data_IF_269897999099
#
_entry.id   IF_269897999099
#
_cell.length_a   1.000
_cell.length_b   1.000
_cell.length_c   1.000
_cell.angle_alpha   90.00
_cell.angle_beta   90.00
_cell.angle_gamma   90.00
#
_symmetry.space_group_name_H-M   'P 1'
#
loop_
_entity.id
_entity.type
_entity.pdbx_description
1 polymer ?
#
# COMPACT_ATOMS: atom_id res chain seq x y z
N UNK A 1 22.28 -10.00 5.45
CA UNK A 1 22.77 -8.38 5.52
C UNK A 1 22.12 -8.60 7.07
N UNK A 2 22.84 -7.65 8.08
CA UNK A 2 22.41 -7.32 9.00
C UNK A 2 21.35 -6.21 9.31
N UNK A 3 20.46 -6.08 10.13
CA UNK A 3 19.31 -5.21 10.01
C UNK A 3 20.01 -3.61 10.11
N UNK A 4 19.18 -2.85 9.40
CA UNK A 4 20.16 -1.44 9.33
C UNK A 4 19.66 -0.83 10.52
N UNK A 5 20.15 -0.01 11.07
CA UNK A 5 19.61 1.12 12.44
C UNK A 5 18.33 1.88 11.71
N UNK A 6 18.01 2.60 12.98
CA UNK A 6 16.77 3.41 12.60
C UNK A 6 18.18 4.56 12.05
N UNK A 7 18.73 5.27 12.76
CA UNK A 7 20.21 5.91 12.06
C UNK A 7 20.64 5.67 10.51
N UNK A 8 20.88 4.69 10.27
CA UNK A 8 21.04 4.36 8.75
C UNK A 8 19.81 4.71 7.88
N UNK A 9 18.64 4.15 8.05
CA UNK A 9 17.54 4.18 6.94
C UNK A 9 16.80 5.89 7.35
N UNK A 10 17.60 6.84 8.18
CA UNK A 10 17.36 8.17 7.95
C UNK A 10 18.43 8.60 7.38
N UNK A 11 19.70 7.98 7.09
CA UNK A 11 20.57 8.74 5.68
C UNK A 11 20.39 8.25 4.79
N UNK A 12 19.53 7.27 4.24
CA UNK A 12 20.22 6.51 3.22
C UNK A 12 18.53 6.57 2.17
N UNK A 13 18.62 7.64 0.95
CA UNK A 13 17.60 7.94 0.24
C UNK A 13 16.61 6.57 0.27
N UNK A 14 15.45 6.64 0.51
CA UNK A 14 14.41 5.71 0.68
C UNK A 14 14.55 5.20 -0.99
N UNK A 15 15.14 5.59 -2.14
CA UNK A 15 15.30 4.83 -3.45
C UNK A 15 16.01 3.90 -3.59
N UNK A 16 16.99 4.45 -2.83
CA UNK A 16 18.19 3.68 -2.88
C UNK A 16 18.50 2.41 -1.64
N UNK A 17 17.37 2.09 -1.30
CA UNK A 17 17.21 0.60 -0.59
C UNK A 17 16.49 -0.46 -1.56
N UNK A 18 16.01 -0.16 -2.37
CA UNK A 18 15.45 -0.67 -3.59
C UNK A 18 16.47 -1.33 -4.76
N UNK A 19 17.69 -0.66 -4.35
CA UNK A 19 19.10 -1.44 -4.86
C UNK A 19 19.55 -2.48 -4.03
N UNK A 20 19.51 -2.75 -2.58
CA UNK A 20 19.94 -3.56 -1.70
C UNK A 20 19.27 -5.14 -1.86
N UNK A 21 20.18 -5.84 -1.88
CA UNK A 21 19.68 -7.34 -1.22
C UNK A 21 18.60 -7.57 -0.21
N UNK A 22 17.39 -6.73 0.02
CA UNK A 22 16.71 -7.12 1.05
C UNK A 22 15.77 -8.24 1.49
N UNK A 23 15.18 -8.65 2.25
CA UNK A 23 14.81 -9.85 3.56
C UNK A 23 13.32 -9.67 2.62
N UNK A 24 12.31 -10.73 1.93
CA UNK A 24 11.14 -10.96 1.24
C UNK A 24 10.56 -10.20 2.65
N UNK A 25 9.78 -9.27 2.41
CA UNK A 25 8.31 -8.77 2.55
C UNK A 25 6.88 -9.43 1.65
N UNK A 26 5.99 -9.80 2.61
CA UNK A 26 4.33 -9.89 2.57
C UNK A 26 3.48 -8.91 2.52
N UNK A 27 3.43 -8.22 1.13
CA UNK A 27 2.23 -7.31 1.22
C UNK A 27 1.08 -8.05 0.56
N UNK A 28 0.14 -7.80 1.10
CA UNK A 28 -1.63 -7.80 1.19
C UNK A 28 -1.99 -6.96 0.16
N UNK A 29 -2.58 -7.13 -0.79
CA UNK A 29 -3.25 -6.08 -1.70
C UNK A 29 -4.61 -5.94 -1.54
N UNK A 30 -5.60 -5.03 -0.68
CA UNK A 30 -6.92 -5.69 -1.07
C UNK A 30 -7.48 -4.81 -1.76
N UNK A 31 -8.00 -5.45 -2.99
CA UNK A 31 -8.46 -4.76 -3.97
C UNK A 31 -9.38 -5.60 -5.09
N UNK A 32 -9.83 -5.28 -5.93
CA UNK A 32 -10.41 -5.92 -7.32
C UNK A 32 -10.03 -7.74 -7.67
N UNK A 33 -8.52 -7.68 -7.68
CA UNK A 33 -7.95 -8.99 -7.58
C UNK A 33 -6.51 -8.63 -8.70
N UNK A 34 -5.75 -9.78 -8.70
CA UNK A 34 -4.62 -9.42 -9.33
C UNK A 34 -4.36 -10.37 -10.98
N UNK A 35 -4.09 -9.59 -11.87
CA UNK A 35 -3.74 -10.66 -12.95
C UNK A 35 -2.10 -11.19 -12.60
N UNK A 36 -2.28 -11.88 -11.98
CA UNK A 36 -0.50 -12.96 -11.54
C UNK A 36 -0.11 -13.39 -13.20
N UNK A 37 -0.24 -13.33 -14.19
CA UNK A 37 0.16 -13.66 -15.54
C UNK A 37 1.18 -12.33 -16.11
N UNK A 38 0.40 -11.07 -15.84
CA UNK A 38 1.27 -9.71 -16.19
C UNK A 38 2.53 -9.92 -16.33
N UNK A 39 3.19 -9.26 -17.06
CA UNK A 39 5.33 -9.19 -16.94
C UNK A 39 5.70 -8.94 -15.66
N UNK A 40 5.09 -8.06 -15.38
CA UNK A 40 5.30 -6.73 -14.15
C UNK A 40 5.03 -7.93 -12.68
N UNK A 41 4.42 -9.16 -13.12
CA UNK A 41 3.66 -9.61 -11.46
C UNK A 41 4.04 -11.08 -11.67
N UNK A 42 4.88 -11.72 -12.71
CA UNK A 42 4.79 -12.87 -13.27
C UNK A 42 5.95 -13.58 -11.93
N UNK A 43 5.51 -14.39 -11.25
CA UNK A 43 6.36 -15.16 -10.36
C UNK A 43 5.76 -14.18 -8.71
N UNK A 44 5.21 -12.85 -8.53
CA UNK A 44 5.47 -11.84 -7.42
C UNK A 44 4.27 -12.41 -6.38
N UNK A 45 3.35 -12.55 -7.35
CA UNK A 45 2.32 -13.35 -6.60
C UNK A 45 2.25 -14.16 -5.81
N UNK A 46 2.36 -14.62 -4.26
CA UNK A 46 2.66 -15.87 -3.75
C UNK A 46 0.99 -16.67 -3.41
N UNK A 47 0.23 -16.25 -2.91
CA UNK A 47 -1.44 -16.48 -2.60
C UNK A 47 -2.37 -15.99 -3.22
N UNK A 48 -3.19 -16.27 -3.41
CA UNK A 48 -4.88 -15.29 -4.06
C UNK A 48 -5.88 -16.18 -3.40
N UNK A 49 -6.99 -15.05 -2.96
CA UNK A 49 -7.91 -15.01 -2.56
C UNK A 49 -9.34 -14.35 -2.85
N UNK A 50 -10.55 -15.00 -2.52
CA UNK A 50 -11.76 -13.40 -2.67
C UNK A 50 -12.25 -13.94 -1.32
N UNK A 51 -12.95 -12.62 -0.76
CA UNK A 51 -14.33 -12.67 0.30
C UNK A 51 -15.12 -11.81 -0.54
N UNK A 52 -16.22 -12.91 -0.76
CA UNK A 52 -17.35 -12.32 -1.30
C UNK A 52 -18.55 -12.56 -0.19
N UNK A 53 -19.54 -11.77 -0.65
CA UNK A 53 -21.46 -12.13 0.10
C UNK A 53 -21.63 -13.03 -0.67
N UNK A 54 -22.29 -13.87 0.28
CA UNK A 54 -23.11 -15.23 -0.20
C UNK A 54 -24.67 -14.83 0.23
N UNK A 55 -25.83 -16.09 0.01
CA UNK A 55 -26.89 -15.65 0.53
C UNK A 55 -27.17 -15.40 1.66
N UNK A 56 -28.37 -14.73 2.05
CA UNK A 56 -28.33 -15.21 3.79
C UNK A 56 -27.41 -13.34 4.17
N UNK A 57 -26.43 -12.74 3.56
CA UNK A 57 -25.35 -11.85 4.06
C UNK A 57 -23.82 -12.87 4.57
N UNK A 58 -24.31 -14.14 4.38
CA UNK A 58 -23.31 -14.91 4.92
C UNK A 58 -21.71 -14.04 4.25
N UNK A 59 -20.41 -14.81 4.91
CA UNK A 59 -19.33 -13.94 4.49
C UNK A 59 -18.52 -15.29 3.90
N UNK A 60 -18.07 -15.29 2.32
CA UNK A 60 -17.77 -16.56 1.70
C UNK A 60 -16.08 -16.48 1.13
N UNK A 61 -15.61 -17.23 2.05
CA UNK A 61 -13.77 -17.10 1.17
C UNK A 61 -13.55 -18.41 0.28
N UNK A 62 -12.76 -17.81 -0.84
CA UNK A 62 -12.59 -19.17 -1.89
C UNK A 62 -10.90 -19.02 -2.42
N UNK A 63 -10.12 -19.90 -2.33
CA UNK A 63 -8.52 -19.59 -3.11
C UNK A 63 -9.22 -18.66 -4.64
N UNK A 64 -8.35 -17.93 -5.16
CA UNK A 64 -8.49 -17.72 -6.33
C UNK A 64 -7.19 -18.59 -7.11
N UNK A 65 -7.38 -18.98 -8.52
CA UNK A 65 -6.77 -19.30 -9.46
C UNK A 65 -5.62 -18.08 -9.58
N UNK A 66 -4.38 -18.55 -10.11
CA UNK A 66 -3.23 -17.00 -10.42
C UNK A 66 -4.12 -16.90 -11.99
N UNK A 67 -4.27 -16.60 -12.62
CA UNK A 67 -5.23 -16.44 -14.05
C UNK A 67 -5.31 -14.76 -14.36
N UNK A 68 -5.37 -14.56 -15.52
CA UNK A 68 -5.53 -13.26 -16.09
C UNK A 68 -6.96 -12.92 -15.35
N UNK A 69 -7.88 -13.79 -15.66
CA UNK A 69 -9.69 -12.88 -14.95
C UNK A 69 -9.50 -12.74 -13.49
N UNK A 70 -9.11 -12.80 -13.02
CA UNK A 70 -8.96 -12.65 -11.45
C UNK A 70 -9.25 -11.12 -11.45
N UNK A 71 -8.67 -10.40 -11.99
CA UNK A 71 -9.30 -9.02 -11.85
C UNK A 71 -9.71 -8.49 -12.99
N UNK A 72 -11.21 -8.84 -13.11
CA UNK A 72 -12.16 -8.05 -14.10
C UNK A 72 -11.82 -6.66 -14.18
N UNK A 73 -11.73 -5.87 -13.41
CA UNK A 73 -11.64 -4.18 -13.15
C UNK A 73 -10.40 -3.65 -13.71
N UNK A 74 -9.06 -4.64 -13.88
CA UNK A 74 -7.55 -4.46 -13.92
C UNK A 74 -6.81 -3.36 -12.66
N UNK A 75 -7.98 -2.67 -11.42
CA UNK A 75 -7.72 -1.42 -10.44
C UNK A 75 -6.69 -2.51 -9.26
N UNK A 76 -6.77 -3.28 -8.98
CA UNK A 76 -6.27 -4.52 -8.37
C UNK A 76 -4.45 -4.65 -8.96
N UNK A 77 -4.78 -5.21 -10.10
CA UNK A 77 -3.52 -5.04 -10.91
C UNK A 77 -2.51 -4.19 -11.09
N UNK A 78 -3.38 -2.95 -11.25
CA UNK A 78 -2.21 -1.47 -11.55
C UNK A 78 -1.67 -0.99 -9.99
N UNK A 79 -2.56 -1.47 -9.04
CA UNK A 79 -2.00 -1.06 -7.62
C UNK A 79 -0.86 -2.29 -7.36
N UNK A 80 -1.45 -3.54 -7.82
CA UNK A 80 0.02 -4.34 -7.34
C UNK A 80 1.48 -4.25 -7.94
N UNK A 81 1.40 -4.02 -9.54
CA UNK A 81 2.35 -3.86 -10.24
C UNK A 81 3.76 -2.56 -9.26
N UNK A 82 2.45 -1.34 -9.58
CA UNK A 82 2.77 -0.14 -8.54
C UNK A 82 3.93 -0.80 -7.34
N UNK A 83 3.31 -1.43 -6.18
CA UNK A 83 4.26 -1.82 -5.43
C UNK A 83 5.29 -2.90 -5.63
N UNK A 84 4.97 -3.83 -6.98
CA UNK A 84 6.04 -4.94 -6.98
C UNK A 84 7.45 -4.29 -8.04
N UNK A 85 6.72 -3.04 -8.85
CA UNK A 85 7.81 -1.98 -9.46
C UNK A 85 8.88 -1.32 -8.84
N UNK A 86 8.60 -0.75 -7.87
CA UNK A 86 8.77 0.54 -6.46
C UNK A 86 9.86 -0.35 -5.43
N UNK A 87 9.63 -2.15 -4.77
CA UNK A 87 9.76 -2.81 -4.16
C UNK A 87 10.21 -4.44 -4.42
N UNK A 88 11.53 -4.42 -5.32
CA UNK A 88 11.82 -5.86 -5.43
C UNK A 88 11.74 -7.31 -4.50
N UNK A 89 11.63 -6.72 -3.18
CA UNK A 89 12.06 -7.73 -2.11
C UNK A 89 10.22 -8.23 -2.12
N UNK A 90 9.52 -7.44 -2.60
CA UNK A 90 8.09 -7.89 -2.00
C UNK A 90 7.85 -9.89 -2.82
N UNK A 91 6.81 -10.24 -2.05
CA UNK A 91 5.94 -11.20 -2.36
C UNK A 91 4.28 -10.57 -2.19
N UNK A 92 3.83 -10.68 -2.90
CA UNK A 92 2.51 -10.22 -3.25
C UNK A 92 1.19 -11.37 -2.52
N UNK A 93 0.29 -10.68 -2.07
CA UNK A 93 -0.71 -11.53 -1.55
C UNK A 93 -2.35 -11.40 -2.26
N UNK A 94 -2.79 -11.65 -2.69
CA UNK A 94 -3.61 -10.95 -3.52
C UNK A 94 -5.10 -11.18 -2.70
N UNK A 95 -5.78 -10.63 -2.03
CA UNK A 95 -7.09 -10.36 -1.18
C UNK A 95 -8.34 -10.17 -2.17
N UNK A 96 -8.69 -10.60 -3.03
CA UNK A 96 -9.84 -9.93 -3.83
C UNK A 96 -11.20 -9.56 -2.74
N UNK A 97 -11.28 -8.21 -2.54
CA UNK A 97 -12.60 -7.85 -1.67
C UNK A 97 -13.53 -7.01 -2.34
N UNK A 98 -13.43 -6.85 -3.79
CA UNK A 98 -14.10 -5.39 -4.37
C UNK A 98 -14.39 -6.18 -6.05
N UNK A 99 -15.85 -6.33 -6.46
CA UNK A 99 -16.49 -6.75 -7.53
C UNK A 99 -15.63 -5.67 -9.04
N UNK A 100 -16.34 -6.13 -10.05
CA UNK A 100 -15.41 -5.59 -11.27
C UNK A 100 -15.60 -4.08 -11.64
N UNK A 101 -16.70 -3.20 -10.76
CA UNK A 101 -16.48 -1.97 -11.12
C UNK A 101 -16.03 -1.04 -9.66
N UNK A 102 -15.35 -1.85 -9.30
CA UNK A 102 -14.21 -1.53 -7.84
C UNK A 102 -15.29 -0.96 -6.69
N UNK A 103 -16.42 -1.60 -6.63
CA UNK A 103 -17.45 -1.60 -5.40
C UNK A 103 -17.00 -2.23 -4.28
N UNK A 104 -17.67 -2.74 -3.64
CA UNK A 104 -17.20 -3.72 -2.48
C UNK A 104 -18.27 -3.08 -0.79
N UNK A 105 -18.54 -4.84 -0.33
CA UNK A 105 -19.42 -4.74 0.66
C UNK A 105 -18.59 -4.31 2.26
N UNK A 106 -18.99 -2.82 2.59
CA UNK A 106 -17.88 -2.88 3.62
C UNK A 106 -17.51 -4.12 4.59
N UNK A 107 -18.49 -5.11 4.87
CA UNK A 107 -17.87 -6.25 5.37
C UNK A 107 -17.29 -6.97 5.29
N UNK A 108 -17.26 -7.31 3.67
CA UNK A 108 -15.98 -8.09 2.88
C UNK A 108 -14.85 -7.45 3.13
N UNK A 109 -14.63 -6.14 3.21
CA UNK A 109 -13.48 -5.62 2.57
C UNK A 109 -12.90 -5.77 4.15
N UNK A 110 -14.09 -5.31 5.02
CA UNK A 110 -12.84 -5.88 6.52
C UNK A 110 -12.88 -6.96 6.93
N UNK A 111 -13.57 -8.26 6.19
CA UNK A 111 -13.02 -9.96 6.52
C UNK A 111 -11.62 -9.84 6.36
N UNK A 112 -11.97 -9.38 4.80
CA UNK A 112 -10.49 -9.48 3.98
C UNK A 112 -9.21 -8.46 4.83
N UNK A 113 -9.36 -7.49 5.47
CA UNK A 113 -8.36 -6.83 6.43
C UNK A 113 -7.92 -8.08 7.23
N UNK A 114 -8.97 -8.31 8.17
CA UNK A 114 -8.93 -9.46 8.84
C UNK A 114 -8.21 -10.25 9.17
N UNK A 115 -8.19 -11.20 7.28
CA UNK A 115 -7.49 -12.33 6.80
C UNK A 115 -6.03 -11.61 7.02
N UNK A 116 -5.69 -10.72 6.13
CA UNK A 116 -4.24 -10.17 5.89
C UNK A 116 -3.81 -9.86 7.24
N UNK A 117 -4.63 -9.64 8.73
CA UNK A 117 -3.89 -9.13 10.11
C UNK A 117 -3.84 -10.09 10.29
N UNK A 118 -4.45 -11.45 10.10
CA UNK A 118 -3.96 -12.68 11.13
C UNK A 118 -2.81 -13.66 10.12
N UNK A 119 -2.98 -13.46 9.22
CA UNK A 119 -1.90 -14.07 8.19
C UNK A 119 -0.59 -13.01 8.34
N UNK A 120 0.34 -14.07 7.15
CA UNK A 120 1.61 -13.33 7.16
C UNK A 120 2.29 -12.55 6.86
N UNK A 121 1.46 -11.42 6.59
CA UNK A 121 1.49 -10.02 5.71
C UNK A 121 2.30 -9.10 6.58
N UNK A 122 3.13 -8.56 6.08
CA UNK A 122 3.81 -7.73 6.67
C UNK A 122 3.32 -6.16 6.75
N UNK A 123 2.76 -5.47 5.60
CA UNK A 123 2.61 -5.03 5.14
C UNK A 123 1.15 -4.86 4.26
N UNK A 124 0.02 -4.50 4.40
CA UNK A 124 -1.65 -4.40 4.01
C UNK A 124 -1.95 -3.33 3.36
N UNK A 125 -2.16 -3.21 1.81
CA UNK A 125 -2.80 -2.31 0.97
C UNK A 125 -4.05 -2.03 0.84
N UNK A 126 -4.69 -1.18 1.35
CA UNK A 126 -6.27 -0.77 1.52
C UNK A 126 -6.14 0.48 0.36
N UNK A 127 -6.15 0.55 -1.18
CA UNK A 127 -6.66 1.24 -2.31
C UNK A 127 -7.75 1.73 -2.27
N UNK A 128 -8.81 0.97 -1.20
CA UNK A 128 -10.40 1.47 -0.96
C UNK A 128 -10.44 2.15 0.28
N UNK A 129 -11.63 3.14 0.20
CA UNK A 129 -12.72 3.45 0.97
C UNK A 129 -13.65 2.84 1.62
N UNK A 130 -13.86 2.72 3.02
CA UNK A 130 -15.38 2.52 3.11
C UNK A 130 -15.74 3.57 3.84
N UNK A 131 -17.25 3.55 4.27
CA UNK A 131 -18.31 4.54 4.81
C UNK A 131 -18.37 4.22 6.08
N UNK A 132 -17.88 5.49 7.12
CA UNK A 132 -17.24 6.05 8.41
C UNK A 132 -18.68 5.55 9.03
N UNK A 133 -19.67 5.69 8.74
CA UNK A 133 -20.67 5.86 9.83
C UNK A 133 -21.60 4.54 10.57
N UNK A 134 -21.25 3.66 9.44
CA UNK A 134 -21.84 2.05 9.90
C UNK A 134 -20.74 1.12 10.70
N UNK A 135 -19.13 1.54 9.97
CA UNK A 135 -17.91 0.87 10.03
C UNK A 135 -16.94 1.16 10.78
N UNK A 136 -16.84 2.06 11.68
CA UNK A 136 -16.10 3.23 12.30
C UNK A 136 -15.83 1.96 13.58
N UNK A 137 -15.98 1.35 14.43
CA UNK A 137 -16.14 0.87 15.50
C UNK A 137 -15.38 -0.60 15.32
N UNK A 138 -15.73 -1.39 13.87
CA UNK A 138 -15.11 -2.04 13.12
C UNK A 138 -13.89 -2.22 12.72
N UNK A 139 -13.63 -0.94 12.08
CA UNK A 139 -12.25 -0.71 11.12
C UNK A 139 -11.43 -0.63 12.48
N UNK A 140 -11.88 0.68 13.72
CA UNK A 140 -11.30 0.41 14.58
C UNK A 140 -10.83 -0.34 15.52
N UNK A 141 -10.76 -1.07 15.44
CA UNK A 141 -10.63 -2.57 16.17
C UNK A 141 -9.52 -3.32 15.70
N UNK A 142 -9.85 -3.64 14.18
CA UNK A 142 -8.97 -4.52 13.42
C UNK A 142 -7.81 -3.62 13.36
N UNK A 143 -7.83 -1.87 12.72
CA UNK A 143 -6.48 -1.02 12.77
C UNK A 143 -5.85 -1.51 13.75
N UNK A 144 -6.54 -1.20 15.47
CA UNK A 144 -5.42 -1.26 16.67
C UNK A 144 -5.13 -2.41 17.08
N UNK A 145 -5.55 -3.59 16.06
CA UNK A 145 -4.97 -5.09 16.10
C UNK A 145 -3.97 -5.19 15.52
N UNK A 146 -3.96 -4.95 14.39
CA UNK A 146 -2.56 -4.78 13.26
C UNK A 146 -1.59 -4.05 13.70
N UNK A 147 -1.78 -2.68 14.56
CA UNK A 147 -0.93 -1.76 15.17
C UNK A 147 -0.06 -2.96 16.21
N UNK A 148 -0.89 -3.32 17.01
CA UNK A 148 -0.45 -4.17 18.43
C UNK A 148 0.47 -5.08 17.87
N UNK A 149 -0.29 -6.19 16.69
CA UNK A 149 0.69 -7.01 15.79
C UNK A 149 1.48 -6.62 15.02
N UNK A 150 1.98 -5.23 14.90
CA UNK A 150 3.17 -5.12 14.27
C UNK A 150 2.89 -4.98 12.65
N UNK A 151 1.36 -5.16 12.25
CA UNK A 151 1.27 -5.08 10.80
C UNK A 151 1.01 -3.33 10.18
N UNK A 152 1.92 -3.03 9.40
CA UNK A 152 1.70 -2.17 8.64
C UNK A 152 0.33 -1.82 7.45
N UNK A 153 -0.38 -1.32 8.35
CA UNK A 153 -1.82 -0.77 7.19
C UNK A 153 -1.31 0.60 6.28
N UNK A 154 -1.37 0.34 5.36
CA UNK A 154 -1.86 1.87 4.11
C UNK A 154 -2.53 1.50 3.58
N UNK A 155 -3.29 3.22 3.42
CA UNK A 155 -5.07 3.41 3.45
C UNK A 155 -4.78 4.35 2.64
N UNK A 156 -4.98 4.66 1.37
CA UNK A 156 -5.85 5.53 0.25
C UNK A 156 -7.03 6.55 1.14
N UNK A 157 -7.23 7.69 1.08
CA UNK A 157 -8.08 8.66 1.11
C UNK A 157 -8.79 8.64 0.22
N UNK A 158 -10.52 8.25 0.51
CA UNK A 158 -11.51 8.75 -0.64
C UNK A 158 -11.19 9.73 -1.77
N UNK A 159 -11.30 9.76 -3.20
CA UNK A 159 -11.31 10.26 -4.10
C UNK A 159 -11.65 11.63 -4.23
N UNK A 160 -13.15 11.66 -3.69
CA UNK A 160 -13.94 12.93 -3.13
C UNK A 160 -14.84 12.51 -2.03
N UNK A 161 -13.68 13.68 -0.97
CA UNK A 161 -13.88 13.42 0.87
C UNK A 161 -14.89 14.51 0.30
N UNK A 162 -16.14 13.45 1.55
CA UNK A 162 -17.30 14.12 1.72
C UNK A 162 -16.76 15.13 3.27
N UNK A 163 -17.60 16.24 3.29
CA UNK A 163 -16.90 17.06 4.71
C UNK A 163 -17.50 16.14 5.73
N UNK A 164 -16.35 15.82 6.70
CA UNK A 164 -16.40 14.83 7.71
C UNK A 164 -16.02 13.49 7.69
N UNK A 165 -15.84 13.04 6.03
CA UNK A 165 -15.39 11.76 6.08
C UNK A 165 -14.40 11.43 4.39
N UNK A 166 -13.38 11.39 5.21
CA UNK A 166 -12.20 11.20 3.96
C UNK A 166 -12.05 9.62 4.01
N UNK A 167 -12.94 8.64 4.29
CA UNK A 167 -12.73 7.30 4.24
C UNK A 167 -12.29 6.73 5.60
N UNK A 168 -13.04 5.58 5.73
CA UNK A 168 -11.66 4.89 6.57
C UNK A 168 -11.06 3.36 5.81
N UNK A 169 -10.37 2.90 6.34
CA UNK A 169 -9.63 3.63 7.15
C UNK A 169 -8.31 4.48 7.31
N UNK A 170 -8.24 5.20 5.92
CA UNK A 170 -7.35 6.90 6.08
C UNK A 170 -7.44 7.45 7.10
N UNK A 171 -8.76 7.77 8.00
CA UNK A 171 -9.07 8.57 8.81
C UNK A 171 -8.27 7.82 10.40
N UNK A 172 -7.94 7.09 10.31
CA UNK A 172 -7.73 6.22 11.93
C UNK A 172 -5.85 6.11 11.79
N UNK A 173 -5.44 6.68 13.05
CA UNK A 173 -3.98 7.33 13.25
C UNK A 173 -3.28 6.15 13.41
N UNK A 174 -3.57 4.87 13.55
CA UNK A 174 -3.22 3.45 13.25
C UNK A 174 -2.54 3.31 11.62
N UNK A 175 -3.55 3.58 10.71
CA UNK A 175 -2.92 3.75 9.89
C UNK A 175 -2.23 4.54 9.18
N UNK A 176 -1.28 4.42 8.12
CA UNK A 176 -0.30 5.06 7.17
C UNK A 176 -1.16 6.10 5.89
N UNK A 177 -1.96 7.21 6.45
CA UNK A 177 -2.94 7.44 5.14
C UNK A 177 -2.38 8.19 4.26
N UNK A 178 -3.02 8.20 3.23
CA UNK A 178 -2.12 8.26 1.67
C UNK A 178 -2.80 9.22 1.34
N UNK A 179 -2.68 10.66 0.58
CA UNK A 179 -3.46 11.56 -0.65
C UNK A 179 -2.51 11.56 -1.55
N UNK A 180 -3.53 11.55 -2.81
CA UNK A 180 -3.01 11.91 -4.44
C UNK A 180 -1.89 13.23 -4.87
N UNK A 181 -0.78 13.12 -5.02
CA UNK A 181 0.14 14.01 -5.57
C UNK A 181 0.43 14.42 -7.13
N UNK A 182 1.30 15.09 -7.57
CA UNK A 182 1.76 15.29 -9.39
C UNK A 182 3.09 15.60 -9.00
N UNK A 183 3.40 14.54 -8.17
CA UNK A 183 5.05 14.24 -8.27
C UNK A 183 5.56 13.70 -9.47
N UNK A 184 7.05 14.22 -9.94
CA UNK A 184 7.50 13.96 -10.88
C UNK A 184 8.09 12.12 -10.80
N UNK A 185 8.47 12.06 -9.77
CA UNK A 185 9.19 10.75 -9.11
C UNK A 185 8.16 10.08 -7.65
N UNK A 186 7.91 8.54 -8.08
CA UNK A 186 7.26 7.90 -7.00
C UNK A 186 7.59 7.65 -5.56
N UNK A 187 9.20 8.23 -5.91
CA UNK A 187 10.17 8.04 -4.75
C UNK A 187 9.81 9.51 -3.39
N UNK A 188 8.87 10.46 -4.38
CA UNK A 188 8.82 11.47 -3.44
C UNK A 188 7.81 11.63 -2.63
N UNK A 189 7.82 12.08 -0.70
CA UNK A 189 6.68 11.99 -0.46
C UNK A 189 6.40 13.39 0.28
N UNK A 190 5.41 14.01 0.45
CA UNK A 190 4.87 15.46 1.96
C UNK A 190 4.18 14.67 2.41
N UNK A 191 5.03 15.54 3.55
CA UNK A 191 4.02 15.06 5.04
C UNK A 191 2.95 16.28 4.85
N UNK A 192 1.70 15.98 5.22
CA UNK A 192 0.45 16.84 5.66
C UNK A 192 0.28 17.33 6.82
N UNK A 193 0.96 18.19 7.14
CA UNK A 193 0.91 19.01 8.54
C UNK A 193 -0.52 19.55 8.85
N UNK A 194 -1.56 19.25 9.84
CA UNK A 194 -2.71 19.86 9.83
C UNK A 194 -3.69 18.70 9.90
N UNK A 195 -4.06 18.13 9.26
CA UNK A 195 -4.24 17.18 8.41
C UNK A 195 -4.43 15.57 9.11
N UNK A 196 -5.78 15.13 9.01
CA UNK A 196 -5.86 13.89 9.69
C UNK A 196 -4.93 12.55 8.53
N UNK A 197 -5.01 12.86 7.65
CA UNK A 197 -4.59 12.50 6.38
C UNK A 197 -2.49 12.67 6.34
N UNK A 198 -1.86 11.63 6.60
CA UNK A 198 -0.31 12.47 7.08
C UNK A 198 0.32 12.72 5.77
N UNK A 199 0.04 11.64 4.49
CA UNK A 199 1.25 11.83 3.55
C UNK A 199 0.32 11.94 2.08
N UNK A 200 1.04 12.65 1.22
CA UNK A 200 0.79 12.72 0.00
C UNK A 200 1.80 12.17 -1.07
N UNK A 201 1.90 11.12 -1.81
CA UNK A 201 2.57 10.43 -2.63
C UNK A 201 2.52 10.90 -4.08
N UNK A 202 2.72 10.03 -5.27
CA UNK A 202 2.07 10.16 -6.35
C UNK A 202 1.31 9.28 -7.32
N UNK A 203 0.06 9.94 -7.36
CA UNK A 203 -1.10 9.70 -7.53
C UNK A 203 -1.63 9.82 -8.74
N UNK A 204 -0.91 10.56 -9.35
CA UNK A 204 -1.45 11.65 -10.92
C UNK A 204 -0.65 11.15 -11.97
N UNK A 205 -1.32 10.60 -13.18
CA UNK A 205 -0.73 10.28 -14.40
C UNK A 205 0.37 9.23 -14.14
N UNK A 206 0.17 7.97 -13.44
CA UNK A 206 0.95 7.13 -12.74
C UNK A 206 0.62 5.93 -13.97
N UNK A 207 1.85 5.63 -14.73
CA UNK A 207 2.05 4.43 -15.46
C UNK A 207 2.07 3.29 -15.08
N UNK A 208 0.99 2.35 -14.48
CA UNK A 208 1.31 0.86 -14.48
C UNK A 208 1.18 0.16 -15.31
N UNK A 209 0.83 -1.30 -14.68
CA UNK A 209 0.21 -2.54 -15.31
C UNK A 209 -1.39 -2.18 -15.82
N UNK A 210 -1.82 -2.99 -17.10
CA UNK A 210 -3.20 -2.90 -17.77
C UNK A 210 -3.30 -4.65 -17.35
N UNK A 211 -4.40 -5.13 -16.39
CA UNK A 211 -4.94 -6.10 -16.44
C UNK A 211 -5.07 -7.12 -18.27
N UNK A 212 -4.49 -7.85 -18.48
CA UNK A 212 -4.52 -8.73 -19.66
C UNK A 212 -3.72 -8.21 -20.89
N UNK A 213 -2.69 -7.28 -20.02
CA UNK A 213 -0.76 -6.82 -20.90
C UNK A 213 -0.86 -5.79 -21.03
N UNK A 214 -0.05 -5.19 -20.92
CA UNK A 214 0.58 -3.39 -21.23
C UNK A 214 0.84 -3.02 -20.30
N UNK A 215 0.46 -1.52 -20.62
CA UNK A 215 0.57 -0.35 -19.32
C UNK A 215 -0.81 0.44 -19.90
N UNK A 216 -0.81 1.16 -18.62
CA UNK A 216 -2.12 2.39 -18.62
C UNK A 216 -1.48 3.13 -17.75
N UNK A 217 -2.20 4.22 -17.97
CA UNK A 217 -1.96 5.58 -17.06
C UNK A 217 -3.24 6.10 -16.18
N UNK A 218 -2.98 6.00 -14.28
CA UNK A 218 -4.17 5.88 -13.92
C UNK A 218 -3.84 7.72 -13.19
N UNK A 219 -4.89 7.87 -12.63
CA UNK A 219 -4.96 9.24 -11.92
C UNK A 219 -5.87 8.85 -10.29
N UNK A 220 -5.41 8.86 -9.05
CA UNK A 220 -6.10 8.28 -7.77
C UNK A 220 -5.47 8.92 -6.87
N UNK A 221 -5.88 8.27 -5.72
CA UNK A 221 -5.61 8.17 -4.59
C UNK A 221 -4.70 6.44 -4.48
N UNK A 222 -5.96 5.71 -4.80
CA UNK A 222 -5.34 4.46 -5.14
C UNK A 222 -3.97 3.99 -5.45
N UNK A 223 -3.17 4.82 -6.73
CA UNK A 223 -2.38 5.06 -7.30
C UNK A 223 -1.37 5.47 -6.62
N UNK A 224 -2.15 5.98 -5.68
CA UNK A 224 -0.72 6.85 -4.22
C UNK A 224 -0.31 6.01 -2.89
N UNK A 225 -1.22 5.08 -2.54
CA UNK A 225 -1.05 4.17 -1.49
C UNK A 225 -0.11 3.53 -1.99
N UNK A 226 0.03 2.25 -3.01
CA UNK A 226 0.50 1.75 -2.98
C UNK A 226 2.22 1.59 -3.18
N UNK A 227 2.87 2.97 -3.43
CA UNK A 227 3.64 3.81 -3.90
C UNK A 227 4.42 4.02 -2.36
N UNK A 228 3.95 4.14 -0.91
CA UNK A 228 4.24 4.46 0.07
C UNK A 228 3.80 2.82 0.97
N UNK A 229 3.03 1.74 0.55
CA UNK A 229 3.00 0.58 0.66
C UNK A 229 4.88 -0.13 0.04
N UNK A 230 4.93 0.52 -0.94
CA UNK A 230 6.34 -0.15 -1.01
C UNK A 230 7.69 0.08 -0.34
N UNK A 231 7.61 1.20 -0.34
CA UNK A 231 8.09 2.05 0.83
C UNK A 231 8.35 1.86 1.91
N UNK A 232 7.13 0.67 2.48
CA UNK A 232 7.36 0.70 3.86
C UNK A 232 7.67 -0.78 3.83
N UNK A 233 7.47 -1.73 2.65
CA UNK A 233 8.08 -2.91 2.71
C UNK A 233 9.94 -2.50 1.96
N UNK A 234 9.89 -1.85 1.74
CA UNK A 234 11.29 -1.60 1.58
C UNK A 234 12.04 -1.37 2.92
N UNK A 235 11.53 -0.52 4.17
CA UNK A 235 12.12 -0.06 5.37
C UNK A 235 12.08 -1.62 6.29
N UNK A 236 10.98 -2.30 6.10
CA UNK A 236 9.99 -3.64 6.96
C UNK A 236 11.80 -4.90 5.87
N UNK A 237 12.14 -4.85 5.02
CA UNK A 237 13.12 -5.56 4.29
C UNK A 237 14.59 -5.34 4.63
N UNK A 238 14.65 -3.94 5.26
CA UNK A 238 16.07 -3.91 5.41
C UNK A 238 16.12 -3.87 7.43
N UNK A 239 15.13 -3.16 7.69
CA UNK A 239 14.98 -3.83 9.40
C UNK A 239 13.26 -4.88 10.06
N UNK A 240 13.54 -6.14 9.92
CA UNK A 240 11.60 -6.37 9.89
C UNK A 240 11.27 -5.65 11.86
N UNK A 241 12.52 -5.13 12.89
CA UNK A 241 12.19 -4.95 13.94
C UNK A 241 11.42 -3.79 14.08
N UNK A 242 11.30 -2.92 12.67
CA UNK A 242 10.78 -1.50 12.94
C UNK A 242 9.18 -1.25 13.19
N UNK A 243 8.99 -0.65 13.93
CA UNK A 243 7.43 -0.46 14.59
C UNK A 243 7.06 0.28 13.71
N UNK A 244 5.61 0.37 13.56
CA UNK A 244 5.12 1.48 12.68
C UNK A 244 5.21 2.93 12.84
N UNK A 245 5.42 2.68 13.97
CA UNK A 245 5.76 4.47 14.82
C UNK A 245 7.01 4.69 14.07
N UNK A 246 8.52 4.00 13.86
CA UNK A 246 9.42 3.95 13.55
C UNK A 246 9.16 4.45 12.23
N UNK A 247 8.40 3.35 11.56
CA UNK A 247 8.12 3.78 10.16
C UNK A 247 7.40 4.98 9.63
N UNK A 248 6.42 5.67 10.13
CA UNK A 248 5.91 6.91 10.21
C UNK A 248 7.22 7.54 10.20
N UNK A 249 8.10 7.86 11.37
CA UNK A 249 9.33 8.85 11.69
C UNK A 249 9.95 8.99 10.45
N UNK A 250 10.43 7.57 10.05
CA UNK A 250 11.16 7.44 9.04
C UNK A 250 10.48 8.33 7.56
N UNK A 251 9.47 7.73 7.28
CA UNK A 251 9.02 8.39 5.71
C UNK A 251 8.38 9.83 6.32
N UNK A 252 8.15 10.41 7.77
CA UNK A 252 8.27 11.76 7.83
C UNK A 252 9.34 12.82 7.47
N UNK A 253 10.34 11.87 7.85
CA UNK A 253 11.83 12.73 8.01
C UNK A 253 12.44 12.84 6.59
N UNK A 254 11.88 11.89 5.59
CA UNK A 254 12.48 11.85 4.00
C UNK A 254 11.69 12.44 3.39
N UNK A 255 10.14 12.78 4.09
CA UNK A 255 9.07 13.79 3.50
C UNK A 255 9.67 15.31 3.46
N UNK A 256 9.87 15.56 4.93
CA UNK A 256 10.63 16.80 4.95
C UNK A 256 11.91 17.43 4.87
N UNK A 257 12.78 16.71 4.43
CA UNK A 257 13.83 16.64 3.85
C UNK A 257 13.93 17.26 2.49
N UNK A 258 12.69 16.52 1.69
CA UNK A 258 12.71 16.95 0.28
C UNK A 258 11.88 18.30 0.11
N UNK A 259 11.32 19.15 0.84
CA UNK A 259 10.80 20.64 1.31
C UNK A 259 11.89 21.44 1.68
N UNK A 260 13.31 21.01 1.94
CA UNK A 260 13.70 21.91 2.25
C UNK A 260 14.94 22.37 1.20
N UNK A 261 14.92 21.54 0.04
CA UNK A 261 15.66 21.87 -1.18
C UNK A 261 16.79 20.85 -1.19
N UNK A 262 17.17 20.18 -0.32
CA UNK A 262 18.56 19.36 -0.31
C UNK A 262 18.23 18.44 -1.35
N UNK A 263 18.41 18.52 -2.62
CA UNK A 263 19.35 17.85 -3.82
C UNK A 263 20.71 17.80 -3.04
N UNK A 264 20.88 16.07 -2.60
CA UNK A 264 22.32 16.14 -2.12
C UNK A 264 23.22 16.70 -3.57
N UNK A 265 24.47 17.48 -3.43
CA UNK A 265 25.22 17.62 -4.30
C UNK A 265 25.59 16.54 -4.41
N UNK A 266 25.96 15.99 -5.47
CA UNK A 266 27.02 15.32 -6.07
C UNK A 266 28.66 15.28 -5.60
N UNK A 267 28.81 14.78 -4.70
CA UNK A 267 30.02 15.00 -4.33
C UNK A 267 31.45 15.04 -4.85
N UNK A 268 32.01 15.80 -5.73
CA UNK A 268 32.72 16.27 -6.14
C UNK A 268 34.06 15.27 -5.46
N UNK A 269 34.31 14.46 -5.54
CA UNK A 269 35.84 14.16 -5.38
C UNK A 269 36.75 14.66 -6.19
N UNK A 270 37.81 15.65 -5.37
CA UNK A 270 38.74 16.87 -5.84
C UNK A 270 39.70 15.43 -5.65
N UNK A 271 40.43 15.40 -6.57
CA UNK A 271 41.76 14.49 -6.93
C UNK A 271 42.69 14.65 -6.02
#
# INVERSE_FOLDING_TARGET
>A
MAPMTLRDLLDVPLRDLAALSLRPVRVAVLDTGIDATHELLRGRVARALSWRRGRGGTLLSSPLRRGADNDPSGHGTAVAAIVAGLAPNVRIEDVRVLDADSAGYGAVVLRGLEEAIEGDADVINLSVAIARDRWWPETARLLERAYVRNKVVVAARRNLPRPGDLGLPAELPTAISVDSAAFPSPWLLRFLRNSPVEFAARGRDVATARAGGGTIRLTGTSFAAPAVSALCALLRGANPRLTIFEIKSILKWHAERFRRGSVPSAHHRRP
#
